data_IF_499685929078
#
_entry.id   IF_499685929078
#
_cell.length_a   1.000
_cell.length_b   1.000
_cell.length_c   1.000
_cell.angle_alpha   90.00
_cell.angle_beta   90.00
_cell.angle_gamma   90.00
#
_symmetry.space_group_name_H-M   'P 1'
#
loop_
_entity.id
_entity.type
_entity.pdbx_description
1 polymer ?
#
# COMPACT_ATOMS: atom_id res chain seq x y z
N UNK A 1 19.86 -17.83 -21.01
CA UNK A 1 20.13 -17.56 -19.72
C UNK A 1 21.25 -16.45 -19.31
N UNK A 2 20.78 -15.37 -19.54
CA UNK A 2 21.92 -14.50 -19.03
C UNK A 2 22.47 -14.49 -17.51
N UNK A 3 23.48 -14.74 -18.21
CA UNK A 3 24.60 -14.57 -16.87
C UNK A 3 24.61 -13.35 -16.32
N UNK A 4 24.26 -13.02 -14.86
CA UNK A 4 24.18 -12.21 -14.48
C UNK A 4 25.65 -12.15 -13.56
N UNK A 5 26.19 -10.90 -13.47
CA UNK A 5 27.98 -10.71 -13.18
C UNK A 5 27.31 -11.00 -11.16
N UNK A 6 28.82 -11.78 -10.66
CA UNK A 6 27.99 -12.20 -9.43
C UNK A 6 28.57 -10.96 -8.57
N UNK A 7 27.60 -10.69 -8.01
CA UNK A 7 27.54 -9.76 -6.84
C UNK A 7 28.92 -9.54 -6.27
N UNK A 8 29.21 -7.91 -6.04
CA UNK A 8 30.23 -7.56 -5.32
C UNK A 8 29.71 -7.41 -4.07
N UNK A 9 31.27 -7.22 -3.12
CA UNK A 9 30.54 -7.02 -1.31
C UNK A 9 30.16 -5.36 -1.36
N UNK A 10 30.17 -4.71 -2.36
CA UNK A 10 29.16 -2.91 -2.17
C UNK A 10 27.70 -3.68 -2.39
N UNK A 11 27.68 -4.50 -3.50
CA UNK A 11 26.08 -4.75 -3.98
C UNK A 11 25.49 -5.59 -2.52
N UNK A 12 25.91 -5.82 -1.68
CA UNK A 12 25.58 -6.73 -0.25
C UNK A 12 25.45 -5.45 0.64
N UNK A 13 26.48 -4.54 0.95
CA UNK A 13 26.10 -3.49 1.43
C UNK A 13 24.76 -2.53 1.22
N UNK A 14 24.92 -2.34 -0.43
CA UNK A 14 23.66 -1.58 -0.92
C UNK A 14 22.00 -1.87 -0.72
N UNK A 15 22.67 -3.50 -0.62
CA UNK A 15 20.85 -4.21 -0.28
C UNK A 15 20.57 -3.94 1.11
N UNK A 16 21.73 -4.57 2.00
CA UNK A 16 21.88 -3.92 3.66
C UNK A 16 20.79 -2.64 3.91
N UNK A 17 21.50 -2.12 3.18
CA UNK A 17 21.35 -0.05 3.77
C UNK A 17 19.54 -0.11 3.21
N UNK A 18 19.26 -0.66 1.87
CA UNK A 18 17.81 -0.18 1.25
C UNK A 18 16.85 -1.02 2.72
N UNK A 19 17.08 -2.17 3.14
CA UNK A 19 16.40 -3.36 3.90
C UNK A 19 16.32 -2.47 4.99
N UNK A 20 17.52 -1.72 5.33
CA UNK A 20 17.48 -1.42 6.93
C UNK A 20 16.59 0.06 6.61
N UNK A 21 16.43 0.70 6.00
CA UNK A 21 15.97 1.96 5.52
C UNK A 21 14.18 1.47 5.07
N UNK A 22 13.76 0.51 4.89
CA UNK A 22 12.52 0.23 4.63
C UNK A 22 12.02 -0.35 5.73
N UNK A 23 12.48 -1.50 6.79
CA UNK A 23 12.10 -1.78 8.04
C UNK A 23 12.02 -0.47 8.62
N UNK A 24 12.91 0.59 8.70
CA UNK A 24 12.87 2.09 9.63
C UNK A 24 11.54 2.68 9.01
N UNK A 25 11.45 2.62 7.83
CA UNK A 25 9.99 3.67 7.45
C UNK A 25 8.77 2.74 7.80
N UNK A 26 8.66 1.03 7.47
CA UNK A 26 7.66 0.82 8.13
C UNK A 26 7.37 0.43 9.79
N UNK A 27 8.49 0.85 10.61
CA UNK A 27 8.16 0.89 11.77
C UNK A 27 7.68 2.23 12.41
N UNK A 28 8.27 3.45 11.72
CA UNK A 28 7.81 4.03 11.96
C UNK A 28 6.50 4.80 11.54
N UNK A 29 5.70 4.01 10.05
CA UNK A 29 4.82 3.88 9.74
C UNK A 29 3.42 3.11 10.67
N UNK A 30 3.87 2.16 11.37
CA UNK A 30 3.04 1.63 12.26
C UNK A 30 2.77 2.61 13.57
N UNK A 31 4.27 3.08 13.90
CA UNK A 31 3.92 4.30 15.27
C UNK A 31 3.19 5.37 14.48
N UNK A 32 2.99 6.02 14.05
CA UNK A 32 1.92 6.83 12.74
C UNK A 32 0.39 6.42 12.86
N UNK A 33 0.29 5.51 12.25
CA UNK A 33 -1.07 4.79 12.61
C UNK A 33 -1.79 4.46 14.12
N UNK A 34 -1.03 3.92 14.75
CA UNK A 34 -0.82 3.55 16.40
C UNK A 34 -1.56 5.46 17.03
N UNK A 35 -0.65 5.86 16.60
CA UNK A 35 -1.11 7.55 17.23
C UNK A 35 -1.74 7.85 16.74
N UNK A 36 -2.96 7.72 15.90
CA UNK A 36 -3.97 8.17 15.49
C UNK A 36 -5.39 6.84 15.79
N UNK A 37 -4.60 6.27 16.69
CA UNK A 37 -6.16 5.08 16.88
C UNK A 37 -6.45 3.87 15.99
N UNK A 38 -5.32 3.57 15.03
CA UNK A 38 -5.73 2.67 13.88
C UNK A 38 -4.26 1.38 14.13
N UNK A 39 -4.55 0.40 13.78
CA UNK A 39 -4.18 -0.66 13.32
C UNK A 39 -3.01 -0.44 11.95
N UNK A 40 -1.82 -1.07 12.23
CA UNK A 40 -0.94 -0.92 10.96
C UNK A 40 -1.72 -1.36 9.12
N UNK A 41 -2.68 -2.53 9.86
CA UNK A 41 -3.35 -3.27 8.85
C UNK A 41 -4.92 -2.85 8.26
N UNK A 42 -4.82 -1.69 9.13
CA UNK A 42 -6.11 -0.84 9.18
C UNK A 42 -5.59 0.42 8.04
N UNK A 43 -4.76 0.64 8.91
CA UNK A 43 -3.83 1.82 7.43
C UNK A 43 -3.70 1.60 6.56
N UNK A 44 -3.18 0.28 6.42
CA UNK A 44 -3.21 0.00 4.79
C UNK A 44 -4.40 -0.41 4.27
N UNK A 45 -5.42 -0.83 4.74
CA UNK A 45 -6.96 -0.86 4.42
C UNK A 45 -7.57 -0.05 3.93
N UNK A 46 -7.48 1.47 4.71
CA UNK A 46 -7.89 2.46 3.92
C UNK A 46 -7.15 3.28 2.93
N UNK A 47 -5.88 3.04 2.96
CA UNK A 47 -4.75 3.48 1.87
C UNK A 47 -5.79 3.01 0.50
N UNK A 48 -5.85 1.12 1.08
CA UNK A 48 -6.47 0.32 -0.22
C UNK A 48 -7.50 0.96 -0.91
N UNK A 49 -8.43 1.26 -0.07
CA UNK A 49 -9.77 1.92 -0.48
C UNK A 49 -9.98 3.34 -0.99
N UNK A 50 -8.99 3.97 -0.21
CA UNK A 50 -8.60 5.58 -0.60
C UNK A 50 -8.27 5.53 -2.22
N UNK A 51 -7.03 4.52 -2.58
CA UNK A 51 -5.95 4.82 -3.60
C UNK A 51 -6.95 4.11 -4.50
N UNK A 52 -8.20 3.05 -4.46
CA UNK A 52 -8.50 2.09 -5.51
C UNK A 52 -8.80 3.56 -6.76
N UNK A 53 -8.53 2.14 -7.93
CA UNK A 53 -8.37 2.76 -9.64
C UNK A 53 -9.33 3.00 -10.54
N UNK A 54 -10.40 2.11 -9.58
CA UNK A 54 -11.85 1.87 -10.41
C UNK A 54 -12.42 3.13 -10.31
N UNK A 55 -13.45 3.23 -10.72
CA UNK A 55 -14.38 4.63 -11.03
C UNK A 55 -15.65 4.07 -9.94
N UNK A 56 -15.64 2.77 -9.16
CA UNK A 56 -16.33 2.52 -7.91
C UNK A 56 -16.03 2.16 -7.06
N UNK A 57 -16.16 2.14 -5.59
CA UNK A 57 -15.48 1.91 -4.10
C UNK A 57 -14.77 0.06 -4.91
N UNK A 58 -13.91 -0.49 -4.20
CA UNK A 58 -13.09 -2.08 -4.30
C UNK A 58 -14.33 -2.31 -3.78
N UNK A 59 -14.14 -3.45 -4.14
CA UNK A 59 -14.75 -5.14 -3.72
C UNK A 59 -13.65 -5.56 -2.71
N UNK A 60 -14.48 -6.49 -1.38
CA UNK A 60 -13.32 -7.21 -0.70
C UNK A 60 -12.30 -8.29 -1.82
N UNK A 61 -12.55 -8.66 -3.27
CA UNK A 61 -11.43 -9.35 -3.68
C UNK A 61 -10.51 -8.46 -3.52
N UNK A 62 -10.77 -7.31 -4.90
CA UNK A 62 -9.79 -6.58 -5.03
C UNK A 62 -9.08 -5.47 -3.58
N UNK A 63 -9.55 -5.55 -2.64
CA UNK A 63 -8.73 -5.31 -1.06
C UNK A 63 -7.52 -6.50 -1.05
N UNK A 64 -8.36 -7.71 -0.84
CA UNK A 64 -7.49 -8.92 -0.89
C UNK A 64 -6.46 -8.64 -1.57
N UNK A 65 -6.63 -8.60 -2.99
CA UNK A 65 -5.50 -8.60 -3.85
C UNK A 65 -4.56 -7.41 -3.63
N UNK A 66 -4.60 -6.21 -2.99
CA UNK A 66 -3.98 -5.21 -2.74
C UNK A 66 -3.23 -5.54 -1.29
N UNK A 67 -3.97 -6.22 -0.33
CA UNK A 67 -3.24 -6.36 0.99
C UNK A 67 -2.36 -7.82 0.73
N UNK A 68 -2.28 -8.34 -0.20
CA UNK A 68 -1.72 -10.14 -0.55
C UNK A 68 -2.53 -10.40 0.38
N UNK A 69 -3.65 -10.51 1.16
CA UNK A 69 -4.64 -11.10 1.98
C UNK A 69 -5.60 -12.16 1.71
N UNK A 70 -5.54 -13.42 2.15
CA UNK A 70 -6.60 -14.42 1.92
C UNK A 70 -8.19 -13.79 1.66
N UNK A 71 -9.06 -13.98 1.32
CA UNK A 71 -10.62 -13.43 1.08
C UNK A 71 -11.23 -13.16 2.87
N UNK A 72 -10.90 -14.48 3.76
CA UNK A 72 -12.02 -14.48 4.79
C UNK A 72 -10.91 -13.60 5.82
N UNK A 73 -9.69 -13.31 5.56
CA UNK A 73 -8.77 -12.44 6.81
C UNK A 73 -9.05 -10.89 6.16
N UNK A 74 -9.61 -10.68 4.82
CA UNK A 74 -10.12 -9.53 4.59
C UNK A 74 -11.01 -9.02 5.00
N UNK A 75 -12.11 -9.96 5.41
CA UNK A 75 -13.72 -10.07 5.37
C UNK A 75 -13.68 -9.23 7.01
N UNK A 76 -12.74 -10.33 7.90
CA UNK A 76 -12.22 -10.23 9.48
C UNK A 76 -12.11 -8.64 9.35
N UNK A 77 -10.81 -8.22 8.69
CA UNK A 77 -10.40 -7.01 8.92
C UNK A 77 -11.07 -5.63 8.51
N UNK A 78 -12.00 -6.03 7.52
CA UNK A 78 -13.07 -4.74 6.83
C UNK A 78 -14.75 -4.69 8.29
N UNK A 79 -14.31 -5.99 8.60
CA UNK A 79 -15.40 -6.50 9.52
C UNK A 79 -14.84 -5.39 11.03
N UNK A 80 -14.09 -5.15 11.26
CA UNK A 80 -13.24 -4.87 12.42
C UNK A 80 -13.04 -3.48 12.06
N UNK A 81 -12.64 -3.01 11.00
CA UNK A 81 -12.84 -1.37 10.44
C UNK A 81 -14.08 -0.47 10.63
N UNK A 82 -15.25 -1.44 10.39
CA UNK A 82 -16.44 -1.01 10.31
C UNK A 82 -17.04 -0.81 11.61
N UNK A 83 -17.01 -1.96 12.38
CA UNK A 83 -17.00 -1.60 14.15
C UNK A 83 -16.21 -0.45 14.40
N UNK A 84 -15.20 -0.20 14.26
CA UNK A 84 -14.34 0.83 14.40
C UNK A 84 -14.45 2.24 13.99
N UNK A 85 -15.66 2.15 12.63
CA UNK A 85 -16.29 3.29 11.94
C UNK A 85 -15.51 3.98 11.18
N UNK A 86 -14.47 3.22 10.48
CA UNK A 86 -13.84 3.77 9.32
C UNK A 86 -14.23 3.69 8.18
N UNK A 87 -14.34 2.33 7.80
CA UNK A 87 -15.08 2.09 6.22
C UNK A 87 -16.68 1.53 6.87
N UNK A 88 -17.37 1.46 5.75
CA UNK A 88 -18.86 0.96 5.35
C UNK A 88 -19.05 0.16 4.20
N UNK A 89 -20.02 -0.69 4.61
CA UNK A 89 -20.08 -2.01 3.07
C UNK A 89 -21.11 -1.51 2.26
N UNK A 90 -21.31 -1.09 0.81
CA UNK A 90 -22.28 -1.05 0.35
C UNK A 90 -22.89 -2.00 -1.10
N UNK A 91 -24.04 -2.88 -0.76
CA UNK A 91 -24.00 -4.06 -2.04
C UNK A 91 -23.40 -2.94 -3.17
N UNK A 92 -23.19 -3.32 -4.30
CA UNK A 92 -22.99 -3.23 -5.70
C UNK A 92 -24.24 -3.68 -6.53
N UNK A 93 -24.54 -1.68 -6.98
CA UNK A 93 -25.60 -1.29 -7.66
C UNK A 93 -26.02 -2.04 -8.60
N UNK A 94 -25.10 -2.91 -10.05
CA UNK A 94 -25.01 -3.90 -10.72
C UNK A 94 -25.42 -5.07 -10.47
N UNK A 95 -24.62 -5.69 -9.47
CA UNK A 95 -24.54 -7.11 -8.91
C UNK A 95 -24.41 -7.01 -7.13
N UNK A 96 -26.06 -7.42 -6.78
CA UNK A 96 -26.37 -7.63 -5.74
C UNK A 96 -25.24 -8.74 -4.38
N UNK A 97 -24.78 -9.44 -5.53
CA UNK A 97 -23.52 -10.35 -4.72
C UNK A 97 -22.65 -9.99 -4.42
N UNK A 98 -22.28 -9.00 -4.96
CA UNK A 98 -20.58 -8.05 -4.79
C UNK A 98 -21.10 -6.66 -3.34
N UNK A 99 -19.68 -7.15 -2.44
CA UNK A 99 -19.89 -6.09 -1.35
C UNK A 99 -19.40 -4.85 -1.74
N UNK A 100 -18.67 -3.48 -1.62
CA UNK A 100 -17.84 -2.55 -1.96
C UNK A 100 -18.11 -2.17 -0.52
N UNK A 101 -16.70 -1.61 -0.69
CA UNK A 101 -16.35 -1.18 0.61
C UNK A 101 -15.89 0.85 0.57
N UNK A 102 -16.12 1.17 1.10
CA UNK A 102 -16.46 2.78 1.53
C UNK A 102 -15.13 3.08 2.54
N UNK A 103 -15.09 4.33 2.74
CA UNK A 103 -14.41 5.06 3.33
C UNK A 103 -15.69 5.75 4.10
N UNK A 104 -15.67 6.02 5.56
CA UNK A 104 -16.78 7.19 6.65
C UNK A 104 -15.77 8.48 6.21
N UNK A 105 -16.20 9.25 6.83
CA UNK A 105 -16.15 10.72 6.70
C UNK A 105 -14.98 10.69 7.98
N UNK A 106 -14.47 9.95 9.23
CA UNK A 106 -13.68 9.87 9.75
C UNK A 106 -12.40 8.69 9.32
N UNK A 107 -12.75 7.73 8.86
CA UNK A 107 -11.53 6.91 7.75
C UNK A 107 -11.40 7.93 6.55
N UNK A 108 -11.60 8.50 5.78
CA UNK A 108 -11.12 9.92 4.64
C UNK A 108 -10.19 10.69 5.76
N UNK A 109 -10.70 11.11 6.64
CA UNK A 109 -9.79 12.39 7.31
C UNK A 109 -8.47 11.76 8.35
N UNK A 110 -8.65 10.24 8.05
CA UNK A 110 -7.84 9.99 8.81
C UNK A 110 -6.18 9.56 7.99
N UNK A 111 -7.04 8.58 6.72
CA UNK A 111 -5.95 8.35 5.94
C UNK A 111 -5.49 9.53 5.05
N UNK A 112 -6.39 10.57 5.12
CA UNK A 112 -5.58 11.57 4.30
C UNK A 112 -4.64 12.42 5.31
N UNK A 113 -4.51 12.82 6.43
CA UNK A 113 -3.68 12.66 7.63
C UNK A 113 -2.81 12.08 7.35
N UNK A 114 -2.70 11.03 7.38
CA UNK A 114 -1.66 9.94 7.57
C UNK A 114 -0.85 9.66 6.15
N UNK A 115 -1.27 10.24 5.08
CA UNK A 115 -0.65 10.07 3.97
C UNK A 115 0.06 11.45 3.51
N UNK A 116 -0.14 12.35 3.89
CA UNK A 116 0.14 13.87 3.83
C UNK A 116 1.96 13.46 4.86
N UNK A 117 2.25 12.75 5.88
CA UNK A 117 3.23 12.65 6.51
C UNK A 117 3.87 11.28 5.97
N UNK A 118 3.27 10.47 5.14
CA UNK A 118 4.02 9.18 4.83
C UNK A 118 4.45 9.99 3.43
N UNK A 119 4.11 10.79 2.48
CA UNK A 119 4.32 11.74 1.15
C UNK A 119 5.43 12.31 1.79
N UNK A 120 5.81 13.19 2.74
CA UNK A 120 7.11 13.78 3.21
C UNK A 120 8.33 12.59 3.74
N UNK A 121 7.96 11.72 4.66
CA UNK A 121 8.94 10.55 4.72
C UNK A 121 9.12 9.90 3.19
N UNK A 122 8.67 9.77 2.42
CA UNK A 122 8.67 9.29 1.32
C UNK A 122 9.64 9.83 0.23
N UNK A 123 9.82 10.98 0.73
CA UNK A 123 10.86 12.03 -0.32
C UNK A 123 12.31 11.59 0.58
N UNK A 124 11.98 11.96 1.71
CA UNK A 124 13.47 11.34 2.34
C UNK A 124 14.01 10.11 2.15
N UNK A 125 13.02 8.80 2.13
CA UNK A 125 13.22 7.32 1.71
C UNK A 125 14.06 7.73 -0.24
N UNK A 126 13.35 8.14 -0.77
CA UNK A 126 13.80 8.26 -1.91
C UNK A 126 15.11 9.15 -2.34
N UNK A 127 15.21 9.98 -1.66
CA UNK A 127 16.81 10.41 -1.33
C UNK A 127 17.87 9.90 -0.85
N UNK A 128 17.67 8.95 0.34
CA UNK A 128 18.78 7.89 0.66
C UNK A 128 18.54 6.24 -0.51
N UNK A 129 17.75 6.52 -1.38
CA UNK A 129 17.64 5.35 -2.42
C UNK A 129 18.59 5.86 -3.14
N UNK A 130 18.26 7.24 -3.70
CA UNK A 130 19.06 7.42 -4.89
C UNK A 130 20.83 7.60 -4.79
N UNK A 131 21.02 7.31 -3.75
CA UNK A 131 22.45 7.71 -3.07
C UNK A 131 22.96 5.77 -3.11
N UNK A 132 22.55 5.03 -2.72
CA UNK A 132 22.53 3.93 -3.25
C UNK A 132 22.44 3.08 -4.70
N UNK A 133 21.66 3.52 -5.42
CA UNK A 133 21.61 2.88 -6.83
C UNK A 133 21.77 3.89 -7.68
N UNK A 134 23.63 4.14 -8.41
CA UNK A 134 23.59 5.01 -9.63
C UNK A 134 22.42 5.41 -10.70
N UNK A 135 22.38 6.55 -11.12
CA UNK A 135 21.43 7.09 -11.56
C UNK A 135 21.27 6.47 -13.86
N UNK A 136 22.84 5.36 -13.60
CA UNK A 136 22.77 4.43 -15.30
C UNK A 136 21.68 3.66 -15.30
N UNK A 137 21.34 2.97 -13.80
CA UNK A 137 20.15 1.84 -14.04
C UNK A 137 19.45 2.66 -13.17
N UNK A 138 18.59 3.48 -13.61
CA UNK A 138 17.41 3.69 -12.65
C UNK A 138 16.89 4.15 -14.31
N UNK A 139 17.33 5.06 -15.36
CA UNK A 139 16.99 4.82 -16.68
C UNK A 139 16.23 4.20 -17.53
N UNK A 140 16.34 2.91 -17.35
CA UNK A 140 16.21 1.66 -17.90
C UNK A 140 14.91 1.41 -17.31
N UNK A 141 14.73 1.68 -15.28
CA UNK A 141 13.79 1.36 -15.17
C UNK A 141 12.01 2.23 -15.48
N UNK A 142 11.36 1.54 -16.50
CA UNK A 142 10.12 2.04 -16.86
C UNK A 142 9.20 2.40 -15.33
N UNK A 143 8.96 3.40 -15.58
CA UNK A 143 8.32 3.94 -13.99
C UNK A 143 6.92 3.11 -13.90
N UNK A 144 6.87 2.04 -12.43
CA UNK A 144 6.26 1.58 -12.39
C UNK A 144 4.68 1.65 -12.34
N UNK A 145 4.36 1.47 -13.40
CA UNK A 145 3.16 1.39 -13.91
C UNK A 145 1.72 0.30 -13.17
N UNK A 146 1.15 0.93 -12.96
CA UNK A 146 -0.52 0.13 -11.95
C UNK A 146 -0.51 -1.33 -12.67
N UNK A 147 0.04 -1.84 -13.81
CA UNK A 147 0.33 -2.77 -14.20
C UNK A 147 1.19 -3.71 -13.89
N UNK A 148 2.24 -3.47 -13.07
CA UNK A 148 3.90 -3.68 -12.87
C UNK A 148 3.93 -3.94 -11.70
N UNK A 149 3.08 -3.20 -10.65
CA UNK A 149 2.85 -3.54 -9.20
C UNK A 149 1.31 -4.65 -8.79
N UNK A 150 1.16 -5.42 -10.13
CA UNK A 150 0.09 -6.27 -10.15
C UNK A 150 -1.42 -5.82 -9.91
N UNK A 151 -1.49 -4.84 -9.23
CA UNK A 151 -3.23 -4.40 -9.30
C UNK A 151 -3.95 -5.06 -10.32
N UNK A 152 -4.88 -5.65 -9.56
CA UNK A 152 -6.09 -6.26 -10.54
C UNK A 152 -6.48 -4.89 -11.44
N UNK A 153 -6.53 -5.26 -12.96
CA UNK A 153 -7.42 -4.56 -13.35
C UNK A 153 -8.88 -4.29 -13.32
N UNK A 154 -9.70 -2.88 -12.60
CA UNK A 154 -10.59 -2.72 -12.18
C UNK A 154 -11.61 -3.55 -13.60
N UNK A 155 -11.70 -4.54 -12.68
CA UNK A 155 -13.55 -4.76 -13.71
C UNK A 155 -14.23 -3.69 -14.04
N UNK A 156 -14.16 -3.20 -15.57
CA UNK A 156 -15.32 -1.90 -15.80
C UNK A 156 -16.59 -2.53 -15.54
#
# INVERSE_FOLDING_TARGET
MTDLPKPTRQDFENLLAFRVSLRRFQRWSEDQARAVGLTHVQHQLLVAVKGHPGRTAPTIGDLAGYLLLRHHSMVELVNRAEAAGFVRRRPDVADARLVRVELTERGDQLVTQLTQAHLAKLHDLAASLHDLIPDEEMSEASPISAEGIGLPAGHA
#
